data_IF_572047321569
#
_entry.id   IF_572047321569
#
_cell.length_a   1.000
_cell.length_b   1.000
_cell.length_c   1.000
_cell.angle_alpha   90.00
_cell.angle_beta   90.00
_cell.angle_gamma   90.00
#
_symmetry.space_group_name_H-M   'P 1'
#
loop_
_entity.id
_entity.type
_entity.pdbx_description
1 polymer ?
#
# COMPACT_ATOMS: atom_id res chain seq x y z
N UNK A 1 -8.25 2.83 12.66
CA UNK A 1 -8.52 1.24 11.78
C UNK A 1 -9.14 1.45 10.26
N UNK A 2 -8.65 1.16 9.34
CA UNK A 2 -9.44 1.03 7.95
C UNK A 2 -9.18 -0.43 7.17
N UNK A 3 -10.90 -0.78 7.73
CA UNK A 3 -11.10 -2.03 7.25
C UNK A 3 -10.92 -2.60 6.26
N UNK A 4 -9.97 -4.02 6.47
CA UNK A 4 -8.99 -4.65 5.43
C UNK A 4 -7.58 -3.83 4.82
N UNK A 5 -7.58 -2.87 5.47
CA UNK A 5 -5.79 -1.91 5.09
C UNK A 5 -5.03 -2.72 6.14
N UNK A 6 -3.88 -2.97 5.29
CA UNK A 6 -2.74 -3.83 6.16
C UNK A 6 -1.83 -2.59 6.28
N UNK A 7 -1.75 -1.35 6.12
CA UNK A 7 -0.48 -0.61 6.00
C UNK A 7 0.16 -0.25 7.58
N UNK A 8 -0.82 -0.58 8.61
CA UNK A 8 -0.23 -0.72 10.26
C UNK A 8 0.76 -1.91 9.99
N UNK A 9 0.34 -3.39 9.47
CA UNK A 9 1.42 -4.00 9.39
C UNK A 9 2.85 -3.84 8.52
N UNK A 10 2.34 -2.95 7.32
CA UNK A 10 3.54 -2.48 6.44
C UNK A 10 4.26 -2.08 6.71
N UNK A 11 3.90 -0.89 7.53
CA UNK A 11 4.75 0.06 8.42
C UNK A 11 5.77 -0.86 9.67
N UNK A 12 5.30 -1.41 10.49
CA UNK A 12 5.97 -2.55 11.20
C UNK A 12 7.17 -3.82 10.21
N UNK A 13 7.01 -3.53 9.33
CA UNK A 13 7.52 -4.63 8.50
C UNK A 13 7.04 -6.11 8.92
N UNK A 14 5.73 -6.11 9.02
CA UNK A 14 5.62 -7.58 9.10
C UNK A 14 4.73 -8.24 8.01
N UNK A 15 4.27 -7.23 7.17
CA UNK A 15 3.81 -7.83 5.77
C UNK A 15 4.36 -6.90 4.80
N UNK A 16 4.38 -7.50 3.72
CA UNK A 16 4.60 -6.24 2.17
C UNK A 16 3.33 -6.02 1.31
N UNK A 17 3.32 -4.81 0.67
CA UNK A 17 2.15 -4.03 0.32
C UNK A 17 1.60 -4.98 -0.54
N UNK A 18 1.63 -6.16 -1.45
CA UNK A 18 1.55 -7.29 -1.88
C UNK A 18 0.00 -7.98 -0.59
N UNK A 19 0.71 -8.50 -0.10
CA UNK A 19 -0.04 -8.92 1.54
C UNK A 19 -1.31 -8.15 2.00
N UNK A 20 -1.32 -6.88 1.11
CA UNK A 20 -2.47 -5.89 2.16
C UNK A 20 -3.66 -6.05 0.76
N UNK A 21 -4.96 -6.75 1.48
CA UNK A 21 -6.36 -7.04 0.29
C UNK A 21 -6.70 -6.17 -0.61
N UNK A 22 -6.30 -5.13 0.01
CA UNK A 22 -6.54 -3.65 -0.93
C UNK A 22 -5.88 -3.25 -1.85
N UNK A 23 -4.87 -3.66 -1.66
CA UNK A 23 -3.53 -3.16 -2.56
C UNK A 23 -3.32 -2.99 -3.81
N UNK A 24 -3.66 -2.28 -5.00
CA UNK A 24 -3.65 -2.69 -6.14
C UNK A 24 -4.60 -3.01 -7.10
N UNK A 25 -5.45 -3.12 -5.77
CA UNK A 25 -7.22 -3.26 -6.31
C UNK A 25 -7.43 -1.88 -5.83
N UNK A 26 -8.26 -2.04 -5.06
CA UNK A 26 -9.29 -0.69 -4.44
C UNK A 26 -8.90 0.43 -3.59
N UNK A 27 -6.79 0.06 -3.47
CA UNK A 27 -6.36 1.31 -2.84
C UNK A 27 -5.42 0.73 -4.00
N UNK A 28 -4.76 2.37 -4.67
CA UNK A 28 -4.22 2.62 -5.74
C UNK A 28 -3.60 4.48 -5.77
N UNK A 29 -2.38 5.18 -6.81
CA UNK A 29 -2.57 6.14 -6.14
C UNK A 29 -3.39 7.20 -6.73
N UNK A 30 -4.41 6.88 -7.59
CA UNK A 30 -5.30 7.39 -7.94
C UNK A 30 -6.32 7.55 -6.83
N UNK A 31 -6.29 6.07 -5.65
CA UNK A 31 -7.71 6.44 -5.27
C UNK A 31 -6.91 5.54 -3.74
N UNK A 32 -6.58 6.21 -2.72
CA UNK A 32 -5.69 5.85 -1.78
C UNK A 32 -6.35 5.43 -0.73
N UNK A 33 -6.37 4.24 -0.31
CA UNK A 33 -7.27 4.01 0.88
C UNK A 33 -6.72 4.03 2.19
N UNK A 34 -5.24 3.87 2.27
CA UNK A 34 -4.14 3.76 3.15
C UNK A 34 -3.55 5.00 3.55
N UNK A 35 -2.97 5.52 4.48
CA UNK A 35 -1.73 6.61 4.51
C UNK A 35 -0.54 5.94 3.76
N UNK A 36 -0.45 4.40 3.97
CA UNK A 36 1.14 4.20 3.33
C UNK A 36 0.76 4.45 1.01
N UNK A 37 -0.19 4.52 0.79
CA UNK A 37 -0.46 4.88 -0.65
C UNK A 37 -0.87 6.56 -0.99
N UNK A 38 -1.09 7.30 0.25
CA UNK A 38 -1.16 8.45 -0.40
C UNK A 38 -0.44 9.25 -0.58
N UNK A 39 1.06 8.86 -0.03
CA UNK A 39 2.39 9.92 0.05
C UNK A 39 3.02 9.11 -1.00
N UNK A 40 3.88 9.43 -1.99
CA UNK A 40 4.63 8.37 -2.84
C UNK A 40 5.70 8.19 -2.62
N UNK A 41 6.50 8.88 -0.87
CA UNK A 41 7.24 8.13 0.06
C UNK A 41 6.56 7.00 0.48
N UNK A 42 5.71 6.81 0.42
CA UNK A 42 4.46 5.77 1.58
C UNK A 42 4.97 4.21 1.02
N UNK A 43 5.00 3.33 1.82
CA UNK A 43 6.06 2.37 1.37
C UNK A 43 4.81 1.52 0.44
N UNK A 44 3.56 1.79 0.67
CA UNK A 44 2.64 0.93 -0.35
C UNK A 44 2.77 1.57 -2.11
N UNK A 45 2.45 2.90 -1.86
CA UNK A 45 3.04 3.97 -3.35
C UNK A 45 4.19 3.74 -4.05
N UNK A 46 5.35 4.00 -2.98
CA UNK A 46 6.34 3.11 -3.89
C UNK A 46 6.62 2.12 -4.27
N UNK A 47 6.36 1.35 -3.43
CA UNK A 47 6.20 -0.30 -4.27
C UNK A 47 5.33 -0.64 -5.74
N UNK A 48 3.64 0.10 -5.59
CA UNK A 48 3.41 0.37 -6.96
C UNK A 48 4.07 0.97 -7.99
N UNK A 49 4.85 1.88 -7.58
CA UNK A 49 5.55 2.45 -8.52
C UNK A 49 6.66 2.23 -8.85
N UNK A 50 7.37 1.23 -8.36
CA UNK A 50 8.60 0.47 -8.56
C UNK A 50 8.30 -0.77 -9.11
N UNK A 51 7.62 -1.73 -8.14
CA UNK A 51 7.30 -3.12 -8.66
C UNK A 51 6.59 -3.50 -9.89
N UNK A 52 5.75 -2.95 -10.56
CA UNK A 52 5.33 -3.21 -11.82
C UNK A 52 6.32 -2.68 -12.91
N UNK A 53 7.60 -2.74 -13.02
CA UNK A 53 9.08 -2.26 -13.71
C UNK A 53 10.03 -3.59 -13.60
N UNK A 54 9.30 -4.80 -13.03
CA UNK A 54 10.33 -5.96 -13.54
C UNK A 54 9.52 -7.11 -14.04
#
# INVERSE_FOLDING_TARGET
DIKGCACGDVLKGIKIPTDCPLYGKKCTPENPVGACMVSTEGSCSAYYKYEAGT
#
